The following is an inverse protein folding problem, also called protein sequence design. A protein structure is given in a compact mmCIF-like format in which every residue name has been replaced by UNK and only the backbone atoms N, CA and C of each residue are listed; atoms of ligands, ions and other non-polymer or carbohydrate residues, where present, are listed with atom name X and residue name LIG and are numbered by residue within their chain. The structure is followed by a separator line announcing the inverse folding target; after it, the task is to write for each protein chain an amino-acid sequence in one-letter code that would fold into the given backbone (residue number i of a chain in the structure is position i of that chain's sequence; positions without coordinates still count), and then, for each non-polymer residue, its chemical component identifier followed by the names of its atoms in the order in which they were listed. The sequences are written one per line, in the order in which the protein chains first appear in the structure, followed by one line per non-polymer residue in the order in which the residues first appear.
data_IF_089789608421
#
_entry.id   IF_089789608421
#
_cell.length_a   1.000
_cell.length_b   1.000
_cell.length_c   1.000
_cell.angle_alpha   90.00
_cell.angle_beta   90.00
_cell.angle_gamma   90.00
#
_symmetry.space_group_name_H-M   'P 1'
#
loop_
_entity.id
_entity.type
_entity.pdbx_description
1 polymer ?
#
# COMPACT_ATOMS: atom_id res chain seq x y z
N UNK A 1 16.65 -0.12 3.01
CA UNK A 1 17.88 0.19 2.58
C UNK A 1 19.03 -0.93 1.60
N UNK A 2 19.36 -0.48 0.74
CA UNK A 2 20.42 -1.13 -0.34
C UNK A 2 21.50 -1.81 0.90
N UNK A 3 21.98 -2.38 1.21
CA UNK A 3 22.33 -3.36 2.06
C UNK A 3 24.40 -3.03 1.21
N UNK A 4 24.04 -3.42 -0.16
CA UNK A 4 25.68 -3.10 -1.01
C UNK A 4 25.80 -1.65 -1.24
N UNK A 5 24.93 -0.55 -1.71
CA UNK A 5 24.95 0.58 -1.97
C UNK A 5 25.05 1.64 -1.18
N UNK A 6 24.21 1.06 0.05
CA UNK A 6 23.89 2.33 0.87
C UNK A 6 22.69 3.04 0.57
N UNK A 7 22.17 2.99 -0.43
CA UNK A 7 21.26 3.61 -1.09
C UNK A 7 19.69 3.36 -0.30
N UNK A 8 18.81 4.35 -0.30
CA UNK A 8 17.54 4.17 0.10
C UNK A 8 16.72 3.86 -1.27
N UNK A 9 16.14 2.60 -0.64
CA UNK A 9 14.86 1.99 -1.48
C UNK A 9 14.07 2.61 -1.44
N UNK A 10 13.53 3.30 -0.47
CA UNK A 10 12.02 3.27 0.06
C UNK A 10 12.43 3.32 1.50
N UNK A 11 10.84 3.68 2.01
CA UNK A 11 10.32 3.71 3.20
C UNK A 11 9.11 2.77 3.85
N UNK A 12 8.99 2.24 4.90
CA UNK A 12 7.64 1.87 5.40
C UNK A 12 6.70 2.89 6.13
N UNK A 13 5.71 2.67 5.62
CA UNK A 13 4.79 3.53 6.44
C UNK A 13 4.31 2.71 7.48
N UNK A 14 4.13 3.06 9.02
CA UNK A 14 4.07 2.49 9.85
C UNK A 14 2.95 3.34 10.56
N UNK A 15 1.60 2.49 11.23
CA UNK A 15 0.43 3.57 12.09
C UNK A 15 1.01 3.19 13.36
N UNK A 16 0.57 5.01 13.68
CA UNK A 16 1.12 4.98 15.49
C UNK A 16 -0.50 5.58 15.77
N UNK A 17 -0.39 5.79 17.00
CA UNK A 17 -1.38 5.99 18.00
C UNK A 17 -0.84 7.92 17.94
N UNK A 18 -1.69 8.50 17.94
CA UNK A 18 -1.27 9.94 17.30
C UNK A 18 -0.98 10.81 18.73
N UNK A 19 -1.41 9.96 20.27
CA UNK A 19 -1.04 10.25 21.41
C UNK A 19 -0.02 9.81 21.50
N UNK A 20 0.53 8.91 20.85
CA UNK A 20 1.59 8.28 21.57
C UNK A 20 1.19 6.97 22.85
N UNK A 21 0.37 7.00 23.02
CA UNK A 21 -0.54 6.26 24.36
C UNK A 21 -0.47 4.29 24.08
N UNK A 22 -0.77 4.16 22.68
CA UNK A 22 -1.19 3.11 22.52
C UNK A 22 -0.40 2.26 21.09
N UNK A 23 0.34 1.20 21.17
CA UNK A 23 0.65 0.74 20.17
C UNK A 23 -0.20 0.32 18.74
N UNK A 24 0.32 -0.02 17.83
CA UNK A 24 -0.06 -0.28 16.85
C UNK A 24 -0.92 -1.19 16.93
N UNK A 25 -0.61 -2.51 17.19
CA UNK A 25 -1.63 -4.13 17.75
C UNK A 25 -2.56 -2.77 18.86
N UNK A 26 -2.73 -2.35 19.69
CA UNK A 26 -3.90 -1.98 20.97
C UNK A 26 -4.65 -0.87 19.88
N UNK A 27 -3.93 -0.05 19.19
CA UNK A 27 -5.01 0.55 18.44
C UNK A 27 -5.95 0.08 17.44
N UNK A 28 -5.25 -0.91 17.01
CA UNK A 28 -6.34 -1.79 15.97
C UNK A 28 -6.87 -2.76 16.56
N UNK A 29 -6.82 -3.10 17.80
CA UNK A 29 -7.47 -3.89 18.26
C UNK A 29 -9.22 -3.15 19.38
N UNK A 30 -8.84 -1.71 19.81
CA UNK A 30 -9.80 -1.08 19.88
C UNK A 30 -10.97 -0.46 19.01
N UNK A 31 -10.15 -0.66 17.88
CA UNK A 31 -10.94 -0.19 16.65
C UNK A 31 -11.81 -1.73 16.59
N UNK A 32 -10.97 -2.66 16.52
CA UNK A 32 -12.09 -4.04 16.51
C UNK A 32 -13.07 -4.30 17.49
N UNK A 33 -12.81 -3.78 18.48
CA UNK A 33 -14.43 -4.29 19.41
C UNK A 33 -15.53 -3.43 19.20
N UNK A 34 -15.12 -2.27 18.44
CA UNK A 34 -16.24 -1.30 18.38
C UNK A 34 -16.80 -1.43 16.81
N UNK A 35 -16.35 -2.93 16.31
CA UNK A 35 -16.11 -3.13 14.94
C UNK A 35 -16.08 -1.89 13.58
N UNK A 36 -15.12 -0.94 14.06
CA UNK A 36 -14.44 -0.25 12.83
C UNK A 36 -12.99 -0.24 12.38
N UNK A 37 -12.43 -1.52 12.63
CA UNK A 37 -11.33 -2.17 11.97
C UNK A 37 -10.76 -1.03 10.59
N UNK A 38 -12.12 -1.89 9.80
CA UNK A 38 -11.96 -2.01 8.45
C UNK A 38 -11.66 -0.38 8.09
N UNK A 39 -12.48 0.87 8.63
CA UNK A 39 -12.81 2.12 8.28
C UNK A 39 -11.19 2.76 9.12
N UNK A 40 -10.82 2.29 10.13
CA UNK A 40 -9.50 2.72 10.68
C UNK A 40 -8.35 2.25 9.51
N UNK A 41 -8.31 0.86 9.38
CA UNK A 41 -7.37 0.80 8.00
C UNK A 41 -7.77 1.16 6.56
N UNK A 42 -8.61 1.82 6.21
CA UNK A 42 -9.02 2.56 4.90
C UNK A 42 -8.45 3.62 4.75
N UNK A 43 -8.76 4.61 6.48
CA UNK A 43 -8.12 5.77 6.48
C UNK A 43 -6.46 5.66 6.74
N UNK A 44 -5.77 4.53 7.42
CA UNK A 44 -4.46 4.29 7.38
C UNK A 44 -3.89 4.60 5.86
N UNK A 45 -4.73 3.40 5.10
CA UNK A 45 -3.64 3.58 3.24
C UNK A 45 -3.94 4.67 3.26
N UNK A 46 -5.32 5.54 2.96
CA UNK A 46 -4.80 6.75 2.56
C UNK A 46 -4.40 8.13 2.66
N UNK A 47 -4.18 8.09 4.25
CA UNK A 47 -3.51 8.81 4.54
C UNK A 47 -1.62 8.59 4.08
N UNK A 48 -1.34 7.19 4.37
CA UNK A 48 -0.13 6.77 4.12
C UNK A 48 0.23 7.43 2.62
N UNK A 49 -0.31 7.11 1.61
CA UNK A 49 -0.67 7.08 0.54
C UNK A 49 -0.33 8.74 0.51
N UNK A 50 -1.46 9.16 0.78
CA UNK A 50 -1.16 11.15 0.57
C UNK A 50 0.54 11.64 1.25
N UNK A 51 0.35 11.29 2.57
CA UNK A 51 2.38 11.56 3.04
C UNK A 51 3.53 11.29 2.19
N UNK A 52 3.10 9.81 1.55
CA UNK A 52 3.88 10.09 0.91
C UNK A 52 4.61 10.91 -0.71
N UNK A 53 3.16 11.44 -1.30
CA UNK A 53 3.36 11.75 -2.07
C UNK A 53 3.89 13.37 -1.38
N UNK A 54 3.01 14.14 -0.12
CA UNK A 54 3.38 15.52 0.49
C UNK A 54 5.08 15.63 0.52
N UNK A 55 5.32 14.20 1.17
CA UNK A 55 6.84 14.60 1.22
C UNK A 55 7.78 14.00 0.61
N UNK A 56 7.43 13.88 -0.82
CA UNK A 56 7.84 13.61 -2.02
C UNK A 56 8.67 12.76 -2.63
N UNK A 57 8.29 11.45 -1.54
CA UNK A 57 8.89 9.51 -1.52
C UNK A 57 9.00 9.35 -2.85
N UNK A 58 10.06 8.71 -3.19
CA UNK A 58 10.20 7.99 -4.38
C UNK A 58 9.59 6.86 -4.05
N UNK A 59 9.59 6.03 -3.06
CA UNK A 59 8.90 4.69 -2.99
C UNK A 59 8.65 4.53 -1.10
N UNK A 60 7.20 4.11 -1.17
CA UNK A 60 6.86 3.75 -0.11
C UNK A 60 6.11 2.47 -0.28
N UNK A 61 6.24 1.38 1.31
CA UNK A 61 5.60 0.13 1.43
C UNK A 61 4.44 0.52 2.53
N UNK A 62 3.50 -0.18 2.33
CA UNK A 62 2.42 0.31 2.84
C UNK A 62 1.74 -1.30 3.14
N UNK A 63 1.54 -1.78 4.28
CA UNK A 63 0.92 -3.09 4.91
C UNK A 63 -0.54 -2.85 5.00
N UNK A 64 -1.07 -4.14 4.23
CA UNK A 64 -2.72 -4.28 3.79
C UNK A 64 -2.71 -5.30 4.32
N UNK A 65 -4.33 -5.65 3.92
CA UNK A 65 -4.78 -6.96 4.52
C UNK A 65 -6.33 -6.89 2.79
N UNK A 66 -6.72 -8.84 2.86
CA UNK A 66 -7.12 -8.32 1.30
C UNK A 66 -8.76 -7.83 1.98
N UNK A 67 -8.97 -7.92 3.26
CA UNK A 67 -10.55 -7.37 3.96
C UNK A 67 -10.30 -6.28 3.19
N UNK A 68 -9.67 -5.29 3.54
CA UNK A 68 -9.44 -3.47 2.78
C UNK A 68 -9.43 -3.65 1.30
N UNK A 69 -8.42 -4.42 0.76
CA UNK A 69 -8.21 -4.35 -0.60
C UNK A 69 -9.56 -4.54 -1.05
N UNK A 70 -10.15 -5.92 -1.13
CA UNK A 70 -11.79 -6.01 -1.53
C UNK A 70 -12.81 -5.20 -1.58
N UNK A 71 -12.84 -4.52 -0.37
CA UNK A 71 -14.30 -3.38 0.00
C UNK A 71 -13.72 -1.95 -0.67
N UNK A 72 -12.47 -2.01 -1.05
CA UNK A 72 -12.30 -0.87 -1.76
C UNK A 72 -11.87 -0.60 -3.17
N UNK A 73 -12.04 0.52 -3.60
CA UNK A 73 -11.77 0.84 -5.45
C UNK A 73 -10.09 0.88 -5.11
N UNK A 74 -9.50 0.59 -6.24
CA UNK A 74 -8.22 1.24 -5.80
C UNK A 74 -7.80 2.55 -6.26
N UNK A 75 -7.45 3.03 -5.44
CA UNK A 75 -7.17 4.52 -5.85
C UNK A 75 -5.48 4.63 -6.61
N UNK A 76 -5.73 5.80 -7.22
CA UNK A 76 -4.73 6.10 -8.59
C UNK A 76 -3.71 6.82 -7.96
N UNK A 77 -2.65 5.98 -8.14
CA UNK A 77 -1.09 5.87 -7.87
C UNK A 77 -0.60 7.77 -8.30
N UNK A 78 -0.18 8.60 -6.88
CA UNK A 78 0.73 9.51 -7.05
C UNK A 78 1.47 9.83 -7.86
N UNK A 79 2.12 10.79 -8.82
CA UNK A 79 2.80 10.91 -9.86
C UNK A 79 4.12 11.08 -8.99
N UNK A 80 5.16 10.12 -9.75
CA UNK A 80 6.22 10.12 -9.08
C UNK A 80 6.58 9.41 -7.89
N UNK A 81 5.72 8.55 -7.45
CA UNK A 81 5.74 7.88 -5.91
C UNK A 81 5.29 6.67 -7.10
N UNK A 82 6.07 5.74 -6.38
CA UNK A 82 6.01 4.02 -6.46
C UNK A 82 5.44 3.69 -5.26
N UNK A 83 4.12 3.33 -5.18
CA UNK A 83 3.71 2.76 -4.16
C UNK A 83 3.32 1.21 -4.01
N UNK A 84 4.33 0.46 -3.24
CA UNK A 84 4.41 -0.97 -3.08
C UNK A 84 3.16 -1.55 -1.75
N UNK A 85 2.58 -2.04 -1.82
CA UNK A 85 1.61 -2.52 -1.08
C UNK A 85 1.92 -3.78 -0.53
N UNK A 86 1.98 -4.51 0.86
CA UNK A 86 2.51 -5.46 1.44
C UNK A 86 1.26 -6.00 2.17
N UNK A 87 1.75 -7.95 1.55
CA UNK A 87 0.40 -8.73 2.27
C UNK A 87 1.09 -9.47 2.37
N UNK A 88 0.26 -10.34 3.96
CA UNK A 88 0.80 -11.36 4.40
C UNK A 88 0.73 -12.46 3.59
N UNK A 89 2.11 -13.26 3.72
CA UNK A 89 1.68 -14.44 2.97
C UNK A 89 1.18 -15.58 3.18
N UNK A 90 0.93 -15.39 5.08
CA UNK A 90 0.18 -16.39 5.62
C UNK A 90 -1.39 -15.96 5.05
N UNK A 91 -2.01 -14.68 5.00
CA UNK A 91 -3.14 -14.33 4.60
C UNK A 91 -3.55 -15.03 3.44
N UNK A 92 -2.00 -14.79 2.79
CA UNK A 92 -2.67 -14.89 0.59
C UNK A 92 -2.68 -16.85 0.77
N UNK A 93 -2.43 -17.41 1.24
CA UNK A 93 -2.26 -19.07 1.41
C UNK A 93 -3.72 -19.54 1.36
N UNK A 94 -4.29 -18.55 2.46
CA UNK A 94 -6.50 -19.29 2.85
C UNK A 94 -6.78 -18.88 2.25
N UNK A 95 -6.64 -18.24 0.73
CA UNK A 95 -8.05 -18.42 -0.25
C UNK A 95 -7.33 -17.33 -1.51
N UNK A 96 -6.38 -18.52 -2.26
CA UNK A 96 -5.25 -17.83 -2.98
C UNK A 96 -5.87 -17.75 -4.24
N UNK A 97 -7.27 -17.86 -4.81
CA UNK A 97 -7.32 -18.00 -6.03
C UNK A 97 -7.81 -16.21 -5.87
N UNK A 98 -9.24 -16.12 -5.03
CA UNK A 98 -9.65 -15.14 -4.74
C UNK A 98 -8.58 -13.72 -4.65
N UNK A 99 -7.60 -14.06 -3.83
CA UNK A 99 -6.60 -13.39 -3.50
C UNK A 99 -5.73 -12.76 -4.48
N UNK A 100 -5.73 -13.30 -5.58
CA UNK A 100 -5.29 -13.06 -6.69
C UNK A 100 -6.24 -12.29 -7.79
N UNK A 101 -6.94 -12.52 -7.47
CA UNK A 101 -8.00 -11.70 -8.25
C UNK A 101 -7.88 -10.23 -7.58
N UNK A 102 -8.22 -10.38 -6.39
CA UNK A 102 -8.44 -8.89 -5.79
C UNK A 102 -6.84 -8.34 -6.13
N UNK A 103 -5.33 -9.12 -6.29
CA UNK A 103 -4.62 -8.29 -6.28
C UNK A 103 -4.25 -8.10 -7.61
N UNK A 104 -4.61 -9.17 -8.69
CA UNK A 104 -4.81 -8.34 -10.08
C UNK A 104 -5.40 -7.07 -10.24
N UNK A 105 -6.59 -7.10 -9.44
CA UNK A 105 -7.81 -5.78 -9.88
C UNK A 105 -6.86 -4.66 -9.35
N UNK A 106 -6.36 -4.82 -8.27
CA UNK A 106 -5.68 -3.73 -7.83
C UNK A 106 -4.02 -2.72 -8.47
N UNK A 107 -3.94 -4.09 -9.42
CA UNK A 107 -2.72 -3.96 -9.78
C UNK A 107 -2.82 -3.32 -11.54
N UNK A 108 -3.72 -3.65 -12.33
CA UNK A 108 -4.28 -3.64 -13.12
C UNK A 108 -4.68 -2.34 -13.46
N UNK A 109 -5.80 -1.61 -12.46
CA UNK A 109 -5.95 -0.56 -13.08
C UNK A 109 -4.94 1.12 -12.07
N UNK A 110 -4.15 0.54 -11.54
CA UNK A 110 -3.04 1.11 -11.25
C UNK A 110 -1.89 1.41 -12.47
N UNK A 111 -2.13 0.41 -13.62
CA UNK A 111 -1.65 0.42 -15.08
C UNK A 111 -2.30 1.14 -16.04
N UNK A 112 -3.38 2.42 -15.57
CA UNK A 112 -4.39 3.20 -16.42
C UNK A 112 -3.91 3.24 -17.71
N UNK A 113 -4.56 3.05 -19.08
CA UNK A 113 -4.19 3.06 -20.34
C UNK A 113 -4.07 4.31 -20.27
N UNK A 114 -3.08 4.31 -21.40
CA UNK A 114 -2.80 5.72 -22.16
C UNK A 114 -3.09 6.64 -22.67
N UNK A 115 -3.76 7.48 -21.90
CA UNK A 115 -4.04 8.30 -22.76
C UNK A 115 -3.18 8.82 -23.43
N UNK A 116 -2.92 9.09 -24.41
CA UNK A 116 -1.76 9.82 -25.71
C UNK A 116 -0.90 10.95 -24.59
N UNK A 117 0.46 10.80 -24.80
CA UNK A 117 1.26 11.95 -24.40
C UNK A 117 2.23 11.37 -25.32
N UNK A 118 2.31 11.89 -27.14
CA UNK A 118 3.38 12.59 -27.88
C UNK A 118 4.67 12.69 -26.92
N UNK A 119 5.49 12.13 -26.91
CA UNK A 119 6.81 12.91 -25.98
C UNK A 119 8.09 12.14 -26.04
N UNK A 120 9.10 12.23 -26.30
CA UNK A 120 10.03 10.92 -26.14
C UNK A 120 10.57 10.74 -24.72
N UNK A 121 11.05 9.49 -24.83
CA UNK A 121 10.93 8.35 -23.76
C UNK A 121 12.01 8.78 -22.68
N UNK A 122 11.40 9.38 -21.81
CA UNK A 122 11.74 8.98 -20.10
C UNK A 122 10.70 8.39 -19.33
N UNK A 123 11.13 7.25 -18.89
CA UNK A 123 10.08 5.86 -18.27
C UNK A 123 9.59 6.50 -17.50
N UNK A 124 7.64 6.65 -17.24
CA UNK A 124 7.25 6.72 -16.31
C UNK A 124 7.19 5.57 -15.30
N UNK A 125 7.53 5.73 -14.16
CA UNK A 125 7.94 4.49 -13.48
C UNK A 125 6.94 4.44 -12.79
N UNK A 126 5.53 3.54 -13.48
CA UNK A 126 3.90 3.93 -13.34
C UNK A 126 4.02 2.23 -12.68
N UNK A 127 4.21 1.47 -11.76
CA UNK A 127 4.09 0.18 -10.88
C UNK A 127 3.31 0.64 -9.45
N UNK A 128 2.35 -0.09 -9.55
CA UNK A 128 2.23 -1.06 -8.47
C UNK A 128 2.16 -2.25 -7.70
N UNK A 129 3.01 -2.85 -6.88
CA UNK A 129 3.28 -4.01 -6.34
C UNK A 129 2.85 -4.52 -5.67
N UNK A 130 2.28 -5.82 -5.69
CA UNK A 130 2.15 -6.02 -4.19
C UNK A 130 3.18 -7.74 -4.11
N UNK A 131 3.97 -7.01 -2.55
CA UNK A 131 4.85 -7.92 -1.94
C UNK A 131 3.91 -9.14 -1.24
N UNK A 132 4.62 -10.26 -1.14
CA UNK A 132 4.13 -10.74 0.32
C UNK A 132 5.30 -10.68 1.07
N UNK A 133 4.84 -10.96 2.29
CA UNK A 133 6.30 -10.88 3.47
C UNK A 133 6.01 -12.24 4.53
N UNK A 134 7.13 -12.71 4.78
CA UNK A 134 6.93 -13.66 5.39
C UNK A 134 7.31 -13.66 6.98
N UNK A 135 6.17 -13.32 7.59
CA UNK A 135 6.47 -13.35 8.95
C UNK A 135 6.74 -14.52 9.93
#
# INVERSE_FOLDING_TARGET
MDVTSSRIVGYEALTRDPDGKLSALQLFEKYRVVGRVNELKQLTLTSQISAARDLGLERVFINVDFGVLSRLDPIAKPPGVDVVLELSELEALHDLENHLMVTRRWRDKAIGSPSTISGPASSPCLSWRCSFRST
#
